data_IF_627357164639
#
_entry.id   IF_627357164639
#
_cell.length_a   1.000
_cell.length_b   1.000
_cell.length_c   1.000
_cell.angle_alpha   90.00
_cell.angle_beta   90.00
_cell.angle_gamma   90.00
#
_symmetry.space_group_name_H-M   'P 1'
#
loop_
_entity.id
_entity.type
_entity.pdbx_description
1 polymer ?
#
# COMPACT_ATOMS: atom_id res chain seq x y z
N UNK A 1 26.55 37.03 13.89
CA UNK A 1 25.88 36.30 12.74
C UNK A 1 25.97 34.97 12.82
N UNK A 2 25.08 33.90 13.36
CA UNK A 2 25.29 32.85 13.26
C UNK A 2 25.32 32.24 11.77
N UNK A 3 26.90 31.57 11.29
CA UNK A 3 26.99 30.68 10.04
C UNK A 3 26.05 29.55 9.46
N UNK A 4 24.88 29.09 11.10
CA UNK A 4 23.89 28.38 10.91
C UNK A 4 22.69 28.50 9.76
N UNK A 5 22.88 29.65 10.01
CA UNK A 5 21.23 30.40 9.25
C UNK A 5 21.37 30.75 8.07
N UNK A 6 22.87 30.14 7.24
CA UNK A 6 22.56 30.05 5.96
C UNK A 6 22.45 28.62 5.37
N UNK A 7 22.63 28.19 6.28
CA UNK A 7 22.20 26.14 5.75
C UNK A 7 20.71 25.54 6.09
N UNK A 8 19.80 26.57 7.04
CA UNK A 8 18.70 26.39 7.28
C UNK A 8 18.03 27.81 7.30
N UNK A 9 17.27 27.70 6.16
CA UNK A 9 16.07 28.70 5.55
C UNK A 9 14.99 28.09 6.36
N UNK A 10 14.11 28.86 7.07
CA UNK A 10 13.10 28.72 7.64
C UNK A 10 11.78 28.61 6.30
N UNK A 11 12.27 29.36 5.57
CA UNK A 11 11.11 29.56 4.13
C UNK A 11 11.05 28.56 3.45
N UNK A 12 12.39 27.46 3.24
CA UNK A 12 12.16 26.39 2.61
C UNK A 12 11.82 25.49 3.57
N UNK A 13 11.86 25.10 4.55
CA UNK A 13 11.05 24.26 5.45
C UNK A 13 9.90 24.57 5.29
N UNK A 14 9.37 25.39 5.45
CA UNK A 14 7.93 25.93 5.66
C UNK A 14 7.24 26.12 4.02
N UNK A 15 7.71 25.48 3.32
CA UNK A 15 7.50 25.63 1.71
C UNK A 15 7.35 24.18 1.40
N UNK A 16 8.50 23.15 1.92
CA UNK A 16 8.44 21.94 1.93
C UNK A 16 7.23 21.67 2.60
N UNK A 17 7.06 21.80 4.05
CA UNK A 17 5.56 21.25 4.63
C UNK A 17 4.87 21.85 4.20
N UNK A 18 4.44 23.29 3.41
CA UNK A 18 2.94 23.38 2.86
C UNK A 18 2.84 22.48 2.04
N UNK A 19 3.92 22.11 1.13
CA UNK A 19 4.19 21.16 -0.60
C UNK A 19 3.48 19.83 0.24
N UNK A 20 4.12 19.23 1.08
CA UNK A 20 3.45 18.19 1.43
C UNK A 20 2.24 18.04 2.27
N UNK A 21 1.92 18.85 2.81
CA UNK A 21 0.81 18.77 3.47
C UNK A 21 0.00 18.55 1.83
N UNK A 22 -0.11 19.57 1.02
CA UNK A 22 -0.99 19.43 -0.17
C UNK A 22 -0.89 18.17 -0.94
N UNK A 23 0.55 17.44 -0.70
CA UNK A 23 0.20 16.46 -1.38
C UNK A 23 0.42 14.82 -0.80
N UNK A 24 0.13 15.02 0.70
CA UNK A 24 -0.52 13.89 1.37
C UNK A 24 -1.80 14.45 1.89
N UNK A 25 -2.69 15.36 1.48
CA UNK A 25 -3.72 15.25 1.93
C UNK A 25 -4.90 14.35 1.77
N UNK A 26 -4.54 13.42 0.51
CA UNK A 26 -5.44 12.71 0.36
C UNK A 26 -5.51 11.67 1.58
N UNK A 27 -4.52 11.32 1.60
CA UNK A 27 -3.94 10.07 2.54
C UNK A 27 -5.64 10.30 4.04
N UNK A 28 -5.02 11.71 4.22
CA UNK A 28 -5.72 12.34 5.49
C UNK A 28 -6.99 12.39 5.42
N UNK A 29 -7.51 13.18 4.78
CA UNK A 29 -8.44 13.16 3.80
C UNK A 29 -9.51 11.85 3.76
N UNK A 30 -8.97 11.07 3.16
CA UNK A 30 -9.79 9.53 3.22
C UNK A 30 -9.77 9.07 5.07
N UNK A 31 -8.84 9.37 5.36
CA UNK A 31 -8.83 8.47 6.91
C UNK A 31 -9.35 8.87 7.72
N UNK A 32 -10.15 10.75 7.74
CA UNK A 32 -11.36 11.27 8.35
C UNK A 32 -12.76 10.99 7.93
N UNK A 33 -12.83 10.56 6.76
CA UNK A 33 -14.05 10.55 5.69
C UNK A 33 -14.30 11.68 5.12
N UNK A 34 -13.64 12.52 4.86
CA UNK A 34 -13.54 14.04 4.18
C UNK A 34 -12.98 14.01 3.07
N UNK A 35 -13.24 13.03 2.00
CA UNK A 35 -12.36 12.85 0.86
C UNK A 35 -13.58 13.52 -0.06
N UNK A 36 -13.38 14.30 -0.63
CA UNK A 36 -13.66 14.68 -2.02
C UNK A 36 -13.24 14.81 -3.42
N UNK A 37 -13.95 14.12 -4.60
CA UNK A 37 -12.93 14.63 -5.83
C UNK A 37 -12.52 15.75 -6.08
N UNK A 38 -13.48 16.95 -6.13
CA UNK A 38 -12.93 18.03 -6.30
C UNK A 38 -11.70 18.92 -5.64
N UNK A 39 -11.87 18.68 -4.27
CA UNK A 39 -10.84 18.67 -3.25
C UNK A 39 -9.85 18.24 -3.68
N UNK A 40 -9.59 17.02 -3.30
CA UNK A 40 -8.32 15.92 -4.11
C UNK A 40 -7.57 16.47 -5.37
N UNK A 41 -8.68 16.92 -6.11
CA UNK A 41 -7.88 17.57 -7.25
C UNK A 41 -7.41 18.73 -7.64
N UNK A 42 -7.70 19.43 -6.80
CA UNK A 42 -7.08 20.98 -6.52
C UNK A 42 -5.86 20.90 -5.42
N UNK A 43 -5.97 20.26 -4.34
CA UNK A 43 -4.72 20.07 -3.62
C UNK A 43 -3.70 19.26 -4.58
N UNK A 44 -3.98 18.43 -5.06
CA UNK A 44 -2.91 17.37 -6.10
C UNK A 44 -2.44 18.42 -7.15
N UNK A 45 -2.92 18.91 -7.85
CA UNK A 45 -2.44 20.26 -8.31
C UNK A 45 -1.79 20.96 -7.67
N UNK A 46 -2.48 21.66 -6.85
CA UNK A 46 -1.59 22.90 -6.15
C UNK A 46 0.08 22.19 -5.84
N UNK A 47 0.08 20.69 -4.66
CA UNK A 47 1.27 20.66 -5.04
C UNK A 47 2.18 20.22 -6.11
N UNK A 48 1.91 19.45 -7.13
CA UNK A 48 2.59 19.68 -7.78
C UNK A 48 2.86 20.70 -8.33
N UNK A 49 2.30 22.09 -8.73
CA UNK A 49 2.54 23.08 -9.65
C UNK A 49 3.44 23.83 -8.23
N UNK A 50 3.59 23.76 -6.85
CA UNK A 50 4.58 25.05 -6.41
C UNK A 50 6.29 24.09 -6.22
N UNK A 51 5.82 22.48 -6.18
CA UNK A 51 6.75 21.68 -6.22
C UNK A 51 7.52 21.83 -7.44
N UNK A 52 6.94 21.30 -8.10
CA UNK A 52 7.89 21.98 -9.67
C UNK A 52 8.53 23.18 -9.65
N UNK A 53 8.28 24.52 -9.18
CA UNK A 53 9.04 25.65 -9.10
C UNK A 53 9.98 25.77 -8.35
N UNK A 54 10.16 24.79 -6.63
CA UNK A 54 10.90 25.05 -5.73
C UNK A 54 12.12 24.34 -5.82
N UNK A 55 12.88 25.10 -5.30
CA UNK A 55 14.72 24.89 -5.31
C UNK A 55 14.62 23.68 -4.56
N UNK A 56 15.89 22.97 -5.18
CA UNK A 56 16.49 21.49 -4.57
C UNK A 56 16.43 21.20 -2.41
N UNK A 57 16.47 22.41 -2.35
CA UNK A 57 16.36 22.28 -1.00
C UNK A 57 15.19 22.42 -0.65
N UNK A 58 13.84 23.28 -0.89
CA UNK A 58 12.32 22.81 -0.43
C UNK A 58 12.26 21.54 -1.26
N UNK A 59 12.95 20.79 -2.50
CA UNK A 59 12.34 19.27 -2.60
C UNK A 59 13.17 18.49 -1.72
N UNK A 60 14.11 18.75 -0.69
CA UNK A 60 14.54 17.87 0.17
C UNK A 60 13.47 17.93 1.11
N UNK A 61 13.08 19.09 1.72
CA UNK A 61 12.27 19.43 3.15
C UNK A 61 10.54 18.75 2.64
N UNK A 62 10.25 18.43 1.24
CA UNK A 62 9.27 17.87 0.64
C UNK A 62 9.27 16.67 1.09
N UNK A 63 10.31 15.81 0.36
CA UNK A 63 10.53 14.74 0.56
C UNK A 63 10.78 14.23 2.26
N UNK A 64 11.06 15.01 2.78
CA UNK A 64 11.41 14.66 4.48
C UNK A 64 10.04 14.51 5.29
N UNK A 65 9.23 15.56 4.77
CA UNK A 65 7.69 15.79 5.47
C UNK A 65 6.73 14.40 4.49
N UNK A 66 6.98 14.20 3.30
CA UNK A 66 6.38 12.98 2.27
C UNK A 66 6.70 11.74 3.37
N UNK A 67 7.84 11.41 3.67
CA UNK A 67 8.51 10.31 4.57
C UNK A 67 7.74 10.12 6.00
N UNK A 68 7.35 11.24 6.34
CA UNK A 68 6.82 11.69 7.41
C UNK A 68 5.00 11.00 7.70
N UNK A 69 4.80 11.90 7.06
CA UNK A 69 3.31 11.94 6.77
C UNK A 69 2.71 10.62 5.71
N UNK A 70 3.20 9.77 4.79
CA UNK A 70 3.07 8.91 4.08
C UNK A 70 3.34 7.32 5.08
N UNK A 71 4.41 7.61 5.76
CA UNK A 71 5.31 6.48 6.19
C UNK A 71 5.29 6.39 7.90
N UNK A 72 4.99 7.08 8.41
CA UNK A 72 5.09 7.34 9.87
C UNK A 72 5.17 6.01 10.84
N UNK A 73 3.52 5.31 10.06
CA UNK A 73 2.99 4.38 10.28
C UNK A 73 4.35 3.21 10.17
N UNK A 74 5.73 3.50 9.92
CA UNK A 74 6.36 1.84 9.99
C UNK A 74 7.08 1.67 11.19
N UNK A 75 7.46 2.78 11.50
CA UNK A 75 7.97 3.07 13.10
C UNK A 75 7.12 2.44 14.08
N UNK A 76 6.11 1.79 14.22
CA UNK A 76 4.87 1.92 15.03
C UNK A 76 5.23 -0.15 14.93
N UNK A 77 5.68 -1.06 13.95
CA UNK A 77 6.17 -2.06 14.34
C UNK A 77 6.87 -2.48 15.16
N UNK A 78 7.89 -1.54 15.46
CA UNK A 78 8.98 -1.43 16.67
C UNK A 78 8.00 -1.89 18.03
N UNK A 79 7.18 -0.81 18.31
CA UNK A 79 6.61 -1.86 19.27
C UNK A 79 6.15 -3.48 19.97
N UNK A 80 6.07 -3.49 18.96
CA UNK A 80 5.79 -4.71 19.48
C UNK A 80 6.85 -6.23 19.41
N UNK A 81 7.97 -5.39 19.09
CA UNK A 81 8.92 -5.86 19.25
C UNK A 81 9.72 -5.79 20.82
N UNK A 82 9.35 -4.83 21.29
CA UNK A 82 10.00 -4.10 22.66
C UNK A 82 10.83 -2.75 22.39
N UNK A 83 10.60 -2.42 21.15
CA UNK A 83 11.98 -1.11 21.21
C UNK A 83 11.02 -0.18 20.48
N UNK A 84 9.97 0.46 21.41
CA UNK A 84 9.16 1.74 21.29
C UNK A 84 10.12 2.97 21.53
N UNK A 85 11.84 2.57 22.03
CA UNK A 85 12.32 3.76 22.17
C UNK A 85 12.63 4.18 20.51
N UNK A 86 12.53 3.08 19.75
CA UNK A 86 13.68 2.81 18.85
C UNK A 86 12.44 3.77 17.76
N UNK A 87 11.28 4.13 18.16
CA UNK A 87 10.57 5.10 16.91
C UNK A 87 10.67 6.27 16.26
N UNK A 88 11.34 7.32 17.02
CA UNK A 88 12.18 8.43 16.56
C UNK A 88 13.25 8.52 15.75
N UNK A 89 14.12 7.35 16.01
CA UNK A 89 15.27 6.83 14.96
C UNK A 89 14.56 6.20 13.81
N UNK A 90 13.71 5.57 13.75
CA UNK A 90 12.55 4.98 12.69
C UNK A 90 12.45 5.92 11.85
N UNK A 91 11.76 6.71 12.47
CA UNK A 91 11.05 7.81 11.61
C UNK A 91 11.73 8.73 11.09
N UNK A 92 13.12 9.36 11.74
CA UNK A 92 14.18 9.77 10.96
C UNK A 92 14.29 9.50 9.85
N UNK A 93 14.84 8.18 9.94
CA UNK A 93 15.35 7.27 8.84
C UNK A 93 14.60 7.40 7.66
N UNK A 94 13.32 6.84 8.19
CA UNK A 94 12.52 7.32 7.03
C UNK A 94 12.43 8.47 5.83
N UNK A 95 12.16 9.23 7.00
CA UNK A 95 12.15 10.78 6.49
C UNK A 95 13.53 10.90 5.84
N UNK A 96 14.32 11.09 6.45
CA UNK A 96 16.10 11.82 5.78
C UNK A 96 15.87 10.74 4.83
N UNK A 97 15.57 9.54 4.49
CA UNK A 97 15.88 8.85 3.04
C UNK A 97 14.87 9.24 2.09
N UNK A 98 13.62 9.62 2.57
CA UNK A 98 12.80 9.99 1.48
C UNK A 98 13.42 11.55 1.22
N UNK A 99 14.07 12.00 2.34
CA UNK A 99 14.23 14.16 1.80
C UNK A 99 15.31 13.79 0.52
N UNK A 100 16.47 12.93 1.08
CA UNK A 100 17.47 12.39 0.13
C UNK A 100 17.35 12.21 -0.95
N UNK A 101 16.30 11.38 -1.42
CA UNK A 101 15.49 11.03 -2.73
C UNK A 101 15.17 12.11 -3.55
N UNK A 102 14.14 12.62 -2.97
CA UNK A 102 13.70 13.98 -3.70
C UNK A 102 14.93 15.53 -4.19
N UNK A 103 15.64 15.28 -2.53
CA UNK A 103 16.92 16.17 -2.94
C UNK A 103 17.37 15.47 -4.50
N UNK A 104 17.67 14.45 -4.44
CA UNK A 104 18.90 13.70 -5.78
C UNK A 104 18.07 14.57 -7.38
N UNK A 105 16.93 14.09 -7.27
CA UNK A 105 16.01 14.28 -8.03
C UNK A 105 15.78 15.96 -8.51
N UNK A 106 15.65 16.91 -7.74
CA UNK A 106 16.07 18.37 -7.85
C UNK A 106 17.48 18.43 -8.32
N UNK A 107 18.14 17.94 -7.48
CA UNK A 107 19.81 18.89 -7.49
C UNK A 107 20.25 18.13 -8.85
N UNK A 108 19.83 16.71 -8.95
CA UNK A 108 20.28 16.48 -10.74
C UNK A 108 19.67 16.98 -11.38
N UNK A 109 18.32 17.39 -11.80
CA UNK A 109 17.47 18.52 -13.23
C UNK A 109 18.23 19.56 -12.73
N UNK A 110 18.48 20.88 -11.52
CA UNK A 110 18.89 21.65 -11.27
C UNK A 110 20.59 21.68 -12.53
N UNK A 111 21.35 20.99 -11.67
CA UNK A 111 22.60 20.72 -12.32
C UNK A 111 22.79 20.37 -13.85
N UNK A 112 22.24 19.51 -14.49
CA UNK A 112 21.84 19.36 -15.57
C UNK A 112 21.70 20.74 -16.12
N UNK A 113 20.45 21.35 -16.06
CA UNK A 113 20.16 22.42 -16.25
C UNK A 113 20.89 23.69 -17.06
N UNK A 114 21.75 23.59 -15.40
CA UNK A 114 22.91 24.92 -15.70
C UNK A 114 24.14 24.42 -16.77
N UNK A 115 24.03 23.26 -17.01
CA UNK A 115 25.36 22.27 -17.44
C UNK A 115 25.10 22.86 -19.40
N UNK A 116 23.88 22.22 -19.68
CA UNK A 116 23.47 22.65 -21.06
C UNK A 116 22.85 23.88 -21.31
N UNK A 117 22.23 24.58 -20.44
CA UNK A 117 21.69 26.03 -20.89
C UNK A 117 22.62 27.14 -20.34
N UNK A 118 23.64 26.81 -19.48
CA UNK A 118 24.19 27.80 -19.02
C UNK A 118 23.61 28.47 -17.96
N UNK A 119 24.65 28.90 -16.95
CA UNK A 119 24.27 30.02 -15.65
C UNK A 119 23.25 31.02 -16.30
N UNK A 120 22.00 31.49 -16.11
CA UNK A 120 21.21 32.47 -16.25
C UNK A 120 21.67 33.26 -14.51
N UNK A 121 22.52 33.88 -14.69
CA UNK A 121 22.91 35.12 -14.11
C UNK A 121 21.95 36.40 -12.94
N UNK A 122 20.70 35.85 -14.10
CA UNK A 122 19.75 36.83 -13.44
C UNK A 122 18.32 36.05 -13.05
N UNK A 123 17.95 36.18 -11.63
CA UNK A 123 16.69 36.16 -11.02
C UNK A 123 15.87 35.20 -11.59
N UNK A 124 15.60 34.46 -10.98
CA UNK A 124 14.15 33.87 -10.49
C UNK A 124 13.51 33.23 -12.05
N UNK A 125 14.31 32.25 -12.96
CA UNK A 125 13.34 31.46 -14.02
C UNK A 125 13.70 30.14 -14.05
N UNK A 126 12.70 29.33 -13.45
CA UNK A 126 13.12 28.04 -14.07
C UNK A 126 12.96 27.76 -15.01
N UNK A 127 13.84 27.11 -15.76
CA UNK A 127 14.62 26.58 -17.30
C UNK A 127 13.41 25.36 -17.67
N UNK A 128 12.94 25.54 -18.61
CA UNK A 128 11.83 24.44 -19.44
C UNK A 128 12.56 22.74 -19.08
N UNK A 129 14.33 22.71 -18.95
CA UNK A 129 15.18 21.69 -19.07
C UNK A 129 14.89 20.76 -17.68
N UNK A 130 15.40 22.32 -16.96
CA UNK A 130 14.88 21.54 -15.31
C UNK A 130 13.23 21.24 -14.65
N UNK A 131 12.31 21.80 -15.34
CA UNK A 131 10.66 21.36 -15.12
C UNK A 131 10.98 20.17 -15.90
N UNK A 132 11.36 20.09 -16.94
CA UNK A 132 10.86 18.52 -17.74
C UNK A 132 12.11 17.47 -16.74
N UNK A 133 13.32 17.74 -16.33
CA UNK A 133 13.62 16.64 -15.56
C UNK A 133 13.51 16.33 -14.43
N UNK A 134 12.44 17.34 -13.37
CA UNK A 134 11.98 17.07 -12.15
C UNK A 134 10.83 16.13 -12.65
N UNK A 135 9.56 16.92 -13.46
CA UNK A 135 8.39 16.19 -13.92
C UNK A 135 9.47 14.25 -14.26
N UNK A 136 9.84 14.53 -14.67
CA UNK A 136 10.58 12.94 -15.36
C UNK A 136 10.88 12.14 -14.39
N UNK A 137 11.73 12.88 -13.11
CA UNK A 137 11.81 12.33 -11.69
C UNK A 137 10.60 11.86 -10.99
N UNK A 138 9.48 12.63 -11.19
CA UNK A 138 8.10 12.21 -10.27
C UNK A 138 7.55 11.10 -11.19
N UNK A 139 7.57 11.67 -12.80
CA UNK A 139 7.41 10.16 -13.28
C UNK A 139 7.54 8.73 -12.73
N UNK A 140 8.98 8.79 -12.94
CA UNK A 140 9.94 7.86 -12.47
C UNK A 140 10.10 7.48 -11.10
N UNK A 141 9.23 7.76 -10.34
CA UNK A 141 9.67 7.80 -8.89
C UNK A 141 8.92 6.68 -8.41
N UNK A 142 7.82 6.60 -9.12
CA UNK A 142 6.77 5.09 -8.76
C UNK A 142 7.66 3.79 -9.16
N UNK A 143 8.54 3.58 -9.90
CA UNK A 143 9.51 2.85 -10.46
C UNK A 143 10.61 2.29 -9.30
N UNK A 144 10.56 3.46 -8.67
CA UNK A 144 11.57 3.23 -7.40
C UNK A 144 11.24 2.47 -6.28
N UNK A 145 11.75 1.04 -5.63
CA UNK A 145 11.28 0.64 -5.00
C UNK A 145 12.41 -0.56 -3.83
N UNK A 146 12.79 1.03 -2.88
CA UNK A 146 13.56 0.40 -1.74
C UNK A 146 13.14 -0.44 -1.40
N UNK A 147 14.42 -1.31 -1.25
CA UNK A 147 14.13 -2.83 -0.41
C UNK A 147 12.56 -3.80 -0.80
N UNK A 148 11.82 -3.31 -2.15
CA UNK A 148 10.51 -3.56 -2.78
C UNK A 148 9.97 -3.10 -1.75
N UNK A 149 9.46 -1.80 -0.75
CA UNK A 149 8.80 -1.13 -0.56
C UNK A 149 7.52 -0.47 -1.81
N UNK A 150 6.99 -0.97 -2.54
CA UNK A 150 6.38 0.63 -3.50
C UNK A 150 5.05 1.01 -2.63
N UNK A 151 4.86 1.72 -2.30
CA UNK A 151 3.81 2.28 -1.39
C UNK A 151 3.77 3.61 -2.21
N UNK A 152 4.99 4.52 -2.48
CA UNK A 152 5.39 5.92 -2.97
C UNK A 152 4.97 5.77 -4.21
N UNK A 153 3.68 6.07 -4.72
CA UNK A 153 3.28 6.19 -6.26
C UNK A 153 2.74 8.09 -6.33
N UNK A 154 3.74 8.83 -7.19
CA UNK A 154 3.23 10.09 -6.89
C UNK A 154 2.24 10.72 -7.88
N UNK A 155 1.32 9.60 -8.60
CA UNK A 155 0.42 9.66 -9.33
C UNK A 155 -0.93 8.96 -8.34
N UNK A 156 -0.82 8.65 -7.47
CA UNK A 156 -1.96 7.84 -6.11
C UNK A 156 -2.55 9.16 -5.70
N UNK A 157 -1.76 10.58 -5.90
CA UNK A 157 -2.45 11.60 -5.26
C UNK A 157 -3.69 11.95 -5.80
N UNK A 158 -3.75 11.24 -7.08
CA UNK A 158 -5.03 11.67 -8.39
C UNK A 158 -6.28 10.29 -7.89
N UNK A 159 -5.96 9.49 -6.99
CA UNK A 159 -6.80 8.01 -6.94
C UNK A 159 -8.16 8.35 -6.60
N UNK A 160 -9.12 9.65 -5.89
CA UNK A 160 -9.72 9.95 -5.63
C UNK A 160 -9.97 11.59 -5.78
N UNK A 161 -9.44 11.46 -7.34
CA UNK A 161 -9.79 12.68 -8.07
C UNK A 161 -10.60 12.48 -8.91
N UNK A 162 -10.65 13.57 -10.02
CA UNK A 162 -11.29 14.14 -11.44
C UNK A 162 -10.68 13.55 -12.61
N UNK A 163 -9.06 13.31 -12.28
CA UNK A 163 -7.77 13.19 -12.80
C UNK A 163 -7.65 11.74 -12.82
N UNK A 164 -7.42 10.65 -14.07
CA UNK A 164 -7.17 9.00 -14.02
C UNK A 164 -5.50 9.60 -13.68
N UNK A 165 -5.21 8.16 -13.58
CA UNK A 165 -4.17 7.12 -12.37
C UNK A 165 -3.21 6.88 -13.23
N UNK A 166 -3.24 6.66 -14.62
CA UNK A 166 -2.45 5.89 -15.23
C UNK A 166 -1.31 6.76 -15.90
N UNK A 167 0.00 6.26 -16.32
CA UNK A 167 1.25 6.83 -16.17
C UNK A 167 1.19 7.96 -17.35
N UNK A 168 0.88 7.89 -18.52
CA UNK A 168 -0.03 8.63 -19.95
C UNK A 168 -0.66 9.97 -18.92
N UNK A 169 -1.69 9.83 -17.70
CA UNK A 169 -2.47 10.69 -17.87
C UNK A 169 -1.92 11.83 -16.33
N UNK A 170 -0.82 11.27 -15.65
CA UNK A 170 -0.25 11.99 -14.86
C UNK A 170 1.24 12.24 -15.79
N UNK A 171 1.55 12.01 -16.60
CA UNK A 171 2.86 12.42 -17.68
C UNK A 171 1.84 13.57 -18.00
N UNK A 172 0.46 13.74 -18.68
CA UNK A 172 -0.20 14.89 -19.00
C UNK A 172 -0.29 16.32 -18.40
N UNK A 173 -0.79 15.75 -16.78
CA UNK A 173 -0.60 16.68 -15.61
C UNK A 173 0.42 17.47 -15.64
N UNK A 174 1.86 16.93 -15.67
CA UNK A 174 3.26 17.49 -15.36
C UNK A 174 3.45 18.15 -16.39
N UNK A 175 3.32 17.69 -17.91
CA UNK A 175 3.39 18.43 -18.96
C UNK A 175 3.12 20.06 -19.26
N UNK A 176 1.15 19.95 -18.38
CA UNK A 176 0.62 20.85 -18.60
C UNK A 176 0.90 21.76 -17.26
N UNK A 177 1.45 21.33 -16.24
CA UNK A 177 1.72 22.14 -15.19
C UNK A 177 3.65 22.69 -15.98
N UNK A 178 4.38 22.20 -15.93
CA UNK A 178 5.76 22.41 -16.60
C UNK A 178 5.43 23.54 -17.71
N UNK A 179 4.57 23.64 -18.61
CA UNK A 179 4.91 24.58 -19.36
C UNK A 179 3.91 25.84 -18.93
N UNK A 180 3.16 25.90 -17.89
CA UNK A 180 2.23 27.03 -17.77
C UNK A 180 3.37 27.59 -16.53
N UNK A 181 4.24 27.13 -15.87
CA UNK A 181 4.98 27.69 -15.22
C UNK A 181 6.34 27.99 -16.05
N UNK A 182 6.96 27.58 -16.93
CA UNK A 182 7.80 27.89 -18.19
C UNK A 182 7.08 29.38 -18.80
N UNK A 183 6.07 29.13 -19.16
CA UNK A 183 5.33 30.53 -20.50
C UNK A 183 4.95 31.50 -19.47
N UNK A 184 4.55 31.31 -18.39
CA UNK A 184 4.14 31.91 -17.02
C UNK A 184 2.87 32.09 -17.19
N UNK A 185 1.86 31.31 -18.43
CA UNK A 185 0.43 31.28 -18.58
C UNK A 185 -0.19 29.96 -18.23
N UNK A 186 -1.24 30.32 -17.27
CA UNK A 186 -1.96 29.48 -16.77
C UNK A 186 -3.20 28.77 -17.76
N UNK A 187 -3.65 29.46 -18.96
CA UNK A 187 -4.65 28.87 -19.53
C UNK A 187 -4.15 27.45 -20.31
N UNK A 188 -2.50 27.15 -20.17
CA UNK A 188 -1.77 25.72 -20.71
C UNK A 188 -2.48 24.73 -19.75
N UNK A 189 -2.86 25.19 -18.36
CA UNK A 189 -3.34 24.04 -17.26
C UNK A 189 -4.15 23.62 -18.23
N UNK A 190 -5.03 24.33 -18.84
CA UNK A 190 -6.40 23.33 -19.55
C UNK A 190 -6.10 22.44 -20.19
N UNK A 191 -4.59 21.75 -20.47
CA UNK A 191 -4.43 20.40 -21.26
C UNK A 191 -4.75 19.44 -19.70
N UNK A 192 -4.50 19.77 -18.77
CA UNK A 192 -4.95 18.49 -17.64
C UNK A 192 -6.72 17.99 -18.06
N UNK A 193 -7.24 18.87 -18.49
CA UNK A 193 -8.34 18.08 -19.26
C UNK A 193 -8.52 16.80 -20.17
N UNK A 194 -7.19 16.83 -20.75
CA UNK A 194 -7.61 15.61 -21.37
C UNK A 194 -6.77 14.60 -20.55
N UNK A 195 -6.29 14.35 -19.07
CA UNK A 195 -6.60 13.52 -18.28
C UNK A 195 -7.48 13.17 -17.63
N UNK A 196 -8.71 13.85 -17.77
CA UNK A 196 -9.91 13.77 -17.33
C UNK A 196 -10.36 12.07 -17.08
N UNK A 197 -10.45 11.64 -16.02
CA UNK A 197 -10.62 10.07 -15.83
C UNK A 197 -12.45 10.49 -14.97
N UNK A 198 -13.70 10.39 -15.73
CA UNK A 198 -14.86 10.09 -15.16
C UNK A 198 -14.99 9.12 -13.90
N UNK A 199 -15.57 9.31 -12.58
CA UNK A 199 -15.59 8.39 -11.94
C UNK A 199 -16.56 7.09 -12.46
N UNK A 200 -16.34 5.77 -12.68
CA UNK A 200 -17.08 4.80 -12.97
C UNK A 200 -18.48 4.76 -12.14
N UNK A 201 -19.47 4.39 -12.28
CA UNK A 201 -20.66 4.04 -11.69
C UNK A 201 -20.53 2.50 -10.94
N UNK A 202 -21.22 2.85 -9.43
CA UNK A 202 -21.15 1.99 -8.43
C UNK A 202 -22.04 0.60 -9.29
N UNK A 203 -21.37 -0.25 -9.39
CA UNK A 203 -21.67 -1.88 -9.72
C UNK A 203 -22.19 -2.24 -8.78
N UNK A 204 -23.68 -2.39 -8.19
CA UNK A 204 -23.91 -3.19 -7.16
C UNK A 204 -24.20 -4.46 -7.82
N UNK A 205 -23.27 -5.65 -7.44
CA UNK A 205 -23.72 -6.97 -8.36
C UNK A 205 -24.04 -7.83 -7.22
N UNK A 206 -25.41 -8.41 -7.04
CA UNK A 206 -26.07 -9.70 -6.12
C UNK A 206 -25.06 -10.72 -5.33
N UNK A 207 -24.50 -10.69 -6.02
CA UNK A 207 -23.01 -11.61 -5.90
C UNK A 207 -22.47 -11.23 -4.73
N UNK A 208 -22.11 -9.77 -4.09
CA UNK A 208 -21.83 -9.38 -2.94
C UNK A 208 -22.63 -10.10 -1.55
N UNK A 209 -23.90 -10.21 -1.50
CA UNK A 209 -25.00 -10.61 -0.40
C UNK A 209 -24.74 -11.75 -0.51
N UNK A 210 -23.86 -12.83 -1.31
CA UNK A 210 -23.61 -14.27 -1.03
C UNK A 210 -22.47 -14.55 -0.09
N UNK A 211 -20.92 -13.71 -0.13
CA UNK A 211 -20.14 -13.98 0.38
C UNK A 211 -20.13 -13.24 1.97
N UNK A 212 -20.22 -13.64 2.65
CA UNK A 212 -19.93 -13.01 4.09
C UNK A 212 -18.20 -12.77 4.59
N UNK A 213 -17.78 -11.37 4.50
CA UNK A 213 -16.59 -11.17 4.30
C UNK A 213 -16.03 -10.75 5.68
N UNK A 214 -15.13 -11.59 6.89
CA UNK A 214 -15.23 -11.27 7.79
C UNK A 214 -14.04 -10.30 8.70
N UNK A 215 -14.14 -9.27 9.47
CA UNK A 215 -13.67 -8.45 10.14
C UNK A 215 -12.92 -9.01 11.70
N UNK A 216 -11.74 -9.19 11.97
CA UNK A 216 -11.62 -9.14 13.23
C UNK A 216 -10.90 -8.53 14.13
N UNK A 217 -10.85 -8.00 15.46
CA UNK A 217 -10.49 -7.40 16.42
C UNK A 217 -9.66 -7.73 17.68
N UNK A 218 -8.80 -8.73 16.84
CA UNK A 218 -7.68 -9.49 17.64
C UNK A 218 -6.20 -8.79 17.83
N UNK A 219 -5.86 -8.08 18.22
CA UNK A 219 -4.42 -7.95 18.80
C UNK A 219 -3.62 -8.62 18.68
N UNK A 220 -2.24 -8.12 17.91
CA UNK A 220 -0.64 -9.08 17.91
C UNK A 220 -0.82 -9.52 18.65
N UNK A 221 -0.35 -9.32 20.27
CA UNK A 221 -0.34 -9.85 21.55
C UNK A 221 -1.11 -11.09 21.86
N UNK A 222 -2.15 -10.54 21.50
CA UNK A 222 -3.51 -11.96 22.10
C UNK A 222 -3.27 -12.74 20.87
N UNK A 223 -3.43 -12.12 19.73
CA UNK A 223 -3.28 -13.55 18.75
C UNK A 223 -2.17 -14.43 18.93
N UNK A 224 -0.51 -14.40 18.96
CA UNK A 224 0.39 -15.04 19.35
C UNK A 224 0.19 -15.56 21.06
N UNK A 225 -0.74 -15.39 21.46
CA UNK A 225 -1.04 -15.65 23.18
C UNK A 225 -1.40 -17.53 22.99
N UNK A 226 -1.22 -18.75 23.59
CA UNK A 226 -1.67 -19.68 23.07
C UNK A 226 -2.93 -20.03 24.11
N UNK A 227 -3.02 -19.28 25.12
CA UNK A 227 -3.54 -19.68 26.38
C UNK A 227 -5.25 -18.98 25.56
N UNK A 228 -5.25 -17.76 24.74
CA UNK A 228 -6.13 -17.35 24.29
C UNK A 228 -6.72 -18.71 23.40
N UNK A 229 -5.98 -19.20 22.40
CA UNK A 229 -6.46 -19.66 21.09
C UNK A 229 -7.68 -20.87 21.60
N UNK A 230 -8.05 -21.18 22.34
CA UNK A 230 -9.59 -22.14 22.63
C UNK A 230 -10.80 -20.95 22.29
N UNK A 231 -10.33 -19.97 22.99
CA UNK A 231 -11.69 -18.78 22.86
C UNK A 231 -11.41 -18.29 21.74
N UNK A 232 -10.10 -17.80 21.00
CA UNK A 232 -10.58 -17.20 19.88
C UNK A 232 -10.97 -18.10 18.81
N UNK A 233 -10.61 -19.48 18.72
CA UNK A 233 -10.90 -20.52 17.98
C UNK A 233 -12.38 -20.59 17.86
N UNK A 234 -13.05 -20.59 19.30
CA UNK A 234 -14.78 -20.89 19.02
C UNK A 234 -15.23 -20.01 18.47
N UNK A 235 -14.43 -18.08 18.76
CA UNK A 235 -15.41 -17.49 17.81
C UNK A 235 -15.64 -17.11 16.76
N UNK A 236 -14.27 -17.92 16.19
CA UNK A 236 -14.03 -17.86 14.79
C UNK A 236 -14.79 -19.08 13.96
N UNK A 237 -14.84 -20.53 14.63
CA UNK A 237 -15.68 -21.35 14.44
C UNK A 237 -17.65 -20.48 14.19
N UNK A 238 -18.07 -20.05 15.34
CA UNK A 238 -18.97 -19.16 16.06
C UNK A 238 -19.52 -18.35 14.53
N UNK A 239 -18.71 -17.64 13.86
CA UNK A 239 -18.50 -17.24 12.74
C UNK A 239 -18.78 -17.69 11.19
N UNK A 240 -18.27 -18.64 11.21
CA UNK A 240 -18.13 -19.67 9.98
C UNK A 240 -19.75 -20.59 10.38
N UNK A 241 -20.63 -20.98 11.56
CA UNK A 241 -21.38 -21.44 11.57
C UNK A 241 -22.76 -20.06 11.41
N UNK A 242 -22.49 -18.77 12.08
CA UNK A 242 -23.77 -17.86 11.23
C UNK A 242 -23.47 -17.81 10.06
N UNK A 243 -22.72 -17.67 9.42
CA UNK A 243 -22.56 -17.74 7.67
C UNK A 243 -23.22 -19.00 6.70
N UNK A 244 -22.94 -20.08 7.29
CA UNK A 244 -24.24 -21.26 7.05
C UNK A 244 -25.31 -21.03 7.60
N UNK A 245 -25.91 -20.29 8.61
CA UNK A 245 -27.36 -20.17 9.01
C UNK A 245 -27.69 -19.24 8.22
N UNK A 246 -27.51 -18.69 7.88
CA UNK A 246 -27.24 -16.93 6.62
C UNK A 246 -27.21 -17.27 5.03
N UNK A 247 -27.07 -18.69 4.60
CA UNK A 247 -27.32 -19.35 3.63
C UNK A 247 -26.15 -18.77 2.41
N UNK A 248 -24.98 -18.18 3.24
CA UNK A 248 -23.94 -18.52 2.27
C UNK A 248 -23.24 -18.72 1.51
N UNK A 249 -23.25 -18.42 0.83
CA UNK A 249 -22.03 -19.55 -0.35
C UNK A 249 -20.50 -19.66 -0.08
N UNK A 250 -20.12 -18.76 0.53
CA UNK A 250 -18.40 -18.30 0.69
C UNK A 250 -18.22 -17.68 2.27
N UNK A 251 -17.28 -17.74 2.96
CA UNK A 251 -16.81 -17.08 4.01
C UNK A 251 -15.54 -16.81 3.70
N UNK A 252 -15.20 -15.51 3.93
CA UNK A 252 -13.41 -15.35 4.06
C UNK A 252 -13.10 -14.48 5.56
N UNK A 253 -11.81 -14.89 6.12
CA UNK A 253 -11.43 -15.06 7.15
C UNK A 253 -10.00 -14.28 7.20
N UNK A 254 -9.63 -13.40 8.03
CA UNK A 254 -8.68 -12.53 7.76
C UNK A 254 -7.32 -13.37 8.14
N UNK A 255 -5.89 -12.62 7.79
CA UNK A 255 -4.70 -13.41 7.54
C UNK A 255 -4.14 -14.11 9.17
N UNK A 256 -3.69 -15.12 8.81
CA UNK A 256 -3.40 -15.63 10.49
C UNK A 256 -4.45 -15.93 11.24
N UNK A 257 -5.71 -15.85 11.21
CA UNK A 257 -6.51 -15.84 12.36
C UNK A 257 -6.89 -17.33 13.21
N UNK A 258 -6.35 -18.32 12.34
CA UNK A 258 -5.61 -19.20 13.26
C UNK A 258 -3.84 -19.32 13.31
N UNK A 259 -3.49 -19.11 14.33
CA UNK A 259 -1.62 -18.83 14.54
C UNK A 259 -1.34 -19.37 14.58
N UNK A 260 -1.43 -20.74 14.21
CA UNK A 260 -1.05 -22.31 14.05
C UNK A 260 -0.38 -23.14 12.89
N UNK A 261 0.67 -23.95 12.85
CA UNK A 261 0.49 -24.35 11.54
C UNK A 261 -0.79 -25.57 11.42
N UNK A 262 -1.88 -25.11 10.65
CA UNK A 262 -2.72 -25.70 10.58
C UNK A 262 -2.52 -27.01 9.86
N UNK A 263 -1.49 -27.30 8.84
CA UNK A 263 -1.18 -28.51 8.51
C UNK A 263 -0.96 -29.59 9.87
N UNK A 264 -0.58 -29.07 10.99
CA UNK A 264 -0.63 -30.14 11.91
C UNK A 264 -1.63 -30.38 13.11
N UNK A 265 -2.63 -29.71 12.64
CA UNK A 265 -3.71 -29.33 13.51
C UNK A 265 -5.18 -30.33 12.88
N UNK A 266 -5.03 -31.47 13.37
CA UNK A 266 -6.18 -32.23 12.47
C UNK A 266 -7.48 -31.90 12.64
N UNK A 267 -7.57 -31.90 14.26
CA UNK A 267 -8.91 -31.21 14.90
C UNK A 267 -9.39 -30.04 14.06
N UNK A 268 -8.25 -29.16 13.96
CA UNK A 268 -9.00 -27.93 13.07
C UNK A 268 -9.71 -28.41 11.93
N UNK A 269 -8.20 -28.95 11.14
CA UNK A 269 -8.77 -29.55 9.97
C UNK A 269 -10.31 -29.93 9.41
N UNK A 270 -10.31 -31.57 10.41
CA UNK A 270 -11.76 -31.70 10.51
C UNK A 270 -13.21 -30.70 10.91
N UNK A 271 -12.70 -29.87 11.93
CA UNK A 271 -13.42 -28.90 11.89
C UNK A 271 -13.77 -28.10 10.92
N UNK A 272 -13.19 -27.81 10.14
CA UNK A 272 -13.30 -26.97 9.07
C UNK A 272 -13.99 -27.76 8.12
N UNK A 273 -13.48 -28.66 7.54
CA UNK A 273 -14.05 -29.57 6.40
C UNK A 273 -15.34 -30.21 7.09
N UNK A 274 -16.03 -30.25 7.67
CA UNK A 274 -17.50 -30.81 7.99
C UNK A 274 -17.94 -29.45 8.09
N UNK A 275 -17.32 -28.25 8.34
CA UNK A 275 -18.35 -26.79 7.70
C UNK A 275 -17.87 -26.37 6.44
N UNK A 276 -17.50 -27.29 6.04
CA UNK A 276 -16.93 -26.72 4.27
C UNK A 276 -17.81 -27.83 3.46
N UNK A 277 -18.78 -28.84 4.06
CA UNK A 277 -19.87 -29.15 3.39
C UNK A 277 -20.94 -28.57 3.15
N UNK A 278 -21.13 -27.10 4.04
CA UNK A 278 -22.22 -26.32 4.02
C UNK A 278 -22.16 -24.94 2.99
N UNK A 279 -20.95 -24.83 3.00
CA UNK A 279 -20.35 -23.37 2.55
C UNK A 279 -18.49 -23.90 2.54
N UNK A 280 -18.61 -22.65 1.47
CA UNK A 280 -16.69 -22.16 1.16
C UNK A 280 -16.38 -21.98 2.15
N UNK A 281 -14.88 -22.41 2.58
CA UNK A 281 -13.87 -21.34 3.86
C UNK A 281 -12.53 -20.99 3.06
N UNK A 282 -12.79 -19.85 3.02
CA UNK A 282 -11.07 -19.42 3.21
C UNK A 282 -10.60 -18.87 4.15
N UNK A 283 -9.83 -18.95 4.74
CA UNK A 283 -9.00 -18.71 5.98
C UNK A 283 -7.12 -18.50 5.87
N UNK A 284 -6.94 -17.78 6.74
CA UNK A 284 -5.27 -17.13 6.86
C UNK A 284 -5.22 -18.19 7.92
N UNK A 285 -4.09 -18.38 8.10
CA UNK A 285 -3.23 -19.84 9.31
C UNK A 285 -1.61 -19.90 8.69
N UNK A 286 -0.89 -20.54 9.57
CA UNK A 286 0.45 -20.96 9.02
C UNK A 286 0.43 -22.06 8.37
N UNK A 287 1.31 -22.55 7.29
CA UNK A 287 1.72 -23.79 6.83
C UNK A 287 3.20 -23.83 7.17
N UNK A 288 3.51 -25.34 7.83
CA UNK A 288 4.76 -25.62 7.54
C UNK A 288 4.95 -26.94 7.02
N UNK A 289 6.43 -26.17 5.99
CA UNK A 289 7.06 -27.28 5.24
C UNK A 289 7.90 -27.66 5.62
N UNK A 290 8.11 -28.69 6.42
CA UNK A 290 9.14 -29.15 6.86
C UNK A 290 9.44 -28.49 7.95
N UNK A 291 10.36 -27.57 8.15
CA UNK A 291 10.25 -26.80 8.94
C UNK A 291 10.49 -25.54 8.44
N UNK A 292 10.35 -25.10 8.11
CA UNK A 292 10.25 -24.07 7.18
C UNK A 292 8.76 -23.24 7.19
N UNK A 293 8.63 -22.20 8.26
CA UNK A 293 7.48 -21.15 8.28
C UNK A 293 6.98 -20.75 6.76
N UNK A 294 5.67 -20.87 6.72
CA UNK A 294 5.13 -20.23 5.58
C UNK A 294 3.76 -19.52 6.36
N UNK A 295 3.64 -18.22 5.77
CA UNK A 295 1.74 -17.76 5.67
C UNK A 295 0.80 -17.91 4.94
N UNK A 296 0.09 -18.59 5.06
CA UNK A 296 -1.39 -19.22 3.47
C UNK A 296 -2.41 -18.67 4.25
N UNK A 297 -2.68 -19.02 3.28
CA UNK A 297 -4.15 -18.82 2.74
C UNK A 297 -4.72 -20.44 2.45
N UNK A 298 -5.68 -21.29 3.31
CA UNK A 298 -6.34 -22.22 3.23
C UNK A 298 -7.80 -22.07 2.55
N UNK A 299 -8.13 -23.31 1.70
CA UNK A 299 -8.79 -22.25 0.45
C UNK A 299 -9.99 -24.23 1.05
N UNK A 300 -11.32 -24.40 1.54
CA UNK A 300 -11.83 -25.22 1.69
C UNK A 300 -13.19 -25.39 1.11
N UNK A 301 -13.02 -25.92 -0.27
CA UNK A 301 -14.04 -26.49 -0.72
C UNK A 301 -14.66 -27.89 -0.87
N UNK A 302 -16.03 -28.16 -1.37
CA UNK A 302 -16.42 -29.67 -0.87
C UNK A 302 -15.81 -30.24 -1.32
N UNK A 303 -15.28 -31.20 -0.39
CA UNK A 303 -14.25 -32.22 -0.60
C UNK A 303 -12.96 -31.93 -0.77
N UNK A 304 -12.39 -30.69 -0.97
CA UNK A 304 -11.01 -30.53 -1.53
C UNK A 304 -10.39 -29.49 -0.81
N UNK A 305 -8.84 -29.63 0.13
CA UNK A 305 -8.74 -28.60 0.39
C UNK A 305 -7.41 -27.88 -0.62
N UNK A 306 -7.29 -26.78 -0.87
CA UNK A 306 -6.03 -26.21 -1.23
C UNK A 306 -5.44 -25.22 -0.22
N UNK A 307 -3.93 -24.90 -0.60
CA UNK A 307 -3.02 -23.60 0.30
C UNK A 307 -2.36 -23.05 -0.68
N UNK A 308 -2.57 -21.85 -0.40
CA UNK A 308 -2.16 -20.83 -1.06
C UNK A 308 -0.87 -20.28 -0.42
N UNK A 309 0.41 -20.16 -0.65
CA UNK A 309 1.27 -19.49 -0.24
C UNK A 309 1.62 -18.29 -0.52
N UNK A 310 2.16 -17.30 0.67
CA UNK A 310 2.25 -15.83 0.62
C UNK A 310 3.47 -15.87 -0.93
N UNK A 311 3.70 -14.94 -1.62
CA UNK A 311 4.86 -14.70 -2.74
C UNK A 311 5.59 -13.23 -2.24
N UNK A 312 4.75 -12.45 -1.52
CA UNK A 312 5.78 -10.89 -1.26
C UNK A 312 5.84 -11.13 0.28
N UNK A 313 7.12 -11.04 0.41
CA UNK A 313 6.85 -10.74 2.13
C UNK A 313 7.31 -9.73 2.02
N UNK A 314 6.79 -9.23 3.84
CA UNK A 314 7.20 -7.58 4.02
C UNK A 314 8.59 -7.51 4.40
N UNK A 315 9.52 -6.87 3.93
CA UNK A 315 10.86 -6.14 4.03
C UNK A 315 10.90 -5.54 5.34
N UNK A 316 12.02 -6.76 5.93
CA UNK A 316 12.33 -6.92 7.44
C UNK A 316 10.71 -7.06 8.14
N UNK A 317 9.92 -7.47 7.96
CA UNK A 317 9.17 -7.93 8.90
C UNK A 317 9.39 -9.18 8.96
N UNK A 318 9.01 -10.06 7.57
CA UNK A 318 9.00 -11.25 7.30
C UNK A 318 10.13 -11.91 6.88
N UNK A 319 10.55 -10.89 5.97
CA UNK A 319 12.30 -11.35 5.43
C UNK A 319 12.92 -10.06 5.63
N UNK A 320 14.49 -10.65 5.64
CA UNK A 320 15.38 -9.75 5.73
C UNK A 320 16.29 -9.21 4.11
N UNK A 321 15.75 -8.34 3.57
CA UNK A 321 16.31 -7.52 2.53
C UNK A 321 17.35 -7.59 2.63
N UNK A 322 18.50 -7.21 3.67
CA UNK A 322 19.91 -6.96 3.75
C UNK A 322 20.79 -7.89 3.34
N UNK A 323 22.43 -7.40 2.38
CA UNK A 323 23.19 -8.52 2.32
C UNK A 323 23.28 -9.18 3.46
N UNK A 324 24.13 -10.17 2.95
CA UNK A 324 24.05 -11.20 4.67
C UNK A 324 25.14 -10.67 5.64
N UNK A 325 26.12 -9.94 5.86
CA UNK A 325 26.93 -9.41 6.86
C UNK A 325 26.29 -8.19 7.07
N UNK A 326 25.02 -7.06 6.72
CA UNK A 326 24.38 -7.03 7.94
C UNK A 326 22.70 -7.31 8.40
N UNK A 327 22.70 -8.37 7.17
CA UNK A 327 21.93 -9.63 8.19
C UNK A 327 21.72 -10.29 9.40
N UNK A 328 22.98 -10.84 9.07
CA UNK A 328 23.17 -11.34 10.33
C UNK A 328 23.83 -10.69 11.95
N UNK A 329 23.90 -9.41 11.68
CA UNK A 329 24.04 -8.12 12.63
C UNK A 329 22.79 -7.84 12.91
N UNK A 330 21.33 -6.98 12.18
CA UNK A 330 20.35 -7.44 12.45
C UNK A 330 19.54 -7.85 13.00
N UNK A 331 19.37 -9.53 12.36
CA UNK A 331 18.94 -10.31 13.28
C UNK A 331 19.26 -11.23 14.48
N UNK A 332 20.23 -11.03 15.01
CA UNK A 332 21.14 -11.13 16.03
C UNK A 332 20.49 -10.19 17.37
N UNK A 333 19.97 -8.69 16.94
CA UNK A 333 20.28 -7.64 17.51
C UNK A 333 18.58 -7.39 18.06
N UNK A 334 17.52 -7.73 16.83
CA UNK A 334 16.58 -7.10 16.75
C UNK A 334 15.65 -8.40 16.43
N UNK A 335 16.16 -9.59 16.59
CA UNK A 335 14.41 -10.18 15.72
C UNK A 335 15.05 -11.68 16.82
N UNK A 336 15.82 -11.72 17.56
CA UNK A 336 15.90 -12.95 18.68
C UNK A 336 16.20 -14.34 17.70
N UNK A 337 16.99 -14.21 16.61
CA UNK A 337 17.51 -15.24 15.66
C UNK A 337 16.10 -16.15 14.92
N UNK A 338 15.03 -15.64 14.88
CA UNK A 338 13.81 -16.33 14.32
C UNK A 338 14.07 -16.47 12.90
N UNK A 339 13.73 -17.94 12.45
CA UNK A 339 13.67 -18.34 11.42
C UNK A 339 12.40 -17.32 10.22
N UNK A 340 13.47 -16.38 9.16
CA UNK A 340 12.38 -16.13 7.92
C UNK A 340 11.09 -16.53 7.31
N UNK A 341 10.46 -15.90 6.78
CA UNK A 341 9.32 -16.84 5.84
C UNK A 341 9.77 -16.65 4.88
N UNK A 342 9.59 -18.14 4.13
CA UNK A 342 9.67 -18.27 2.50
C UNK A 342 8.72 -17.64 1.88
N UNK A 343 9.14 -17.08 0.77
CA UNK A 343 8.17 -16.77 -0.31
C UNK A 343 7.69 -17.86 -1.25
N UNK A 344 6.59 -18.14 -1.71
CA UNK A 344 6.71 -19.08 -3.04
C UNK A 344 7.23 -18.60 -3.97
N UNK A 345 7.35 -18.73 -4.79
CA UNK A 345 7.79 -18.72 -6.58
C UNK A 345 6.44 -17.95 -7.20
N UNK A 346 4.91 -18.96 -7.10
CA UNK A 346 3.98 -18.32 -7.88
C UNK A 346 3.26 -18.20 -7.70
N UNK A 347 2.11 -17.08 -8.32
CA UNK A 347 0.86 -16.89 -7.65
C UNK A 347 -0.30 -17.55 -7.74
N UNK A 348 -0.84 -17.73 -6.77
CA UNK A 348 -1.81 -18.97 -6.50
C UNK A 348 -3.56 -18.34 -7.16
N UNK A 349 -3.57 -18.99 -8.22
CA UNK A 349 -5.57 -18.62 -8.58
C UNK A 349 -6.21 -19.94 -8.22
N UNK A 350 -7.63 -20.17 -7.58
CA UNK A 350 -8.19 -21.21 -7.24
C UNK A 350 -9.91 -20.57 -7.61
N UNK A 351 -10.50 -21.63 -7.89
CA UNK A 351 -11.81 -21.29 -8.11
C UNK A 351 -12.88 -22.20 -6.70
N UNK A 352 -13.86 -21.06 -6.79
CA UNK A 352 -14.93 -21.19 -5.97
C UNK A 352 -16.17 -20.95 -6.62
N UNK A 353 -17.31 -22.13 -6.58
CA UNK A 353 -18.38 -21.74 -7.05
C UNK A 353 -18.49 -21.24 -8.89
N UNK A 354 -17.68 -21.95 -9.63
CA UNK A 354 -17.03 -20.97 -10.76
C UNK A 354 -16.90 -20.04 -10.75
N UNK A 355 -16.38 -19.35 -10.15
CA UNK A 355 -15.54 -18.04 -9.58
C UNK A 355 -13.98 -18.18 -9.62
N UNK A 356 -13.09 -17.56 -10.45
CA UNK A 356 -11.59 -17.43 -9.93
C UNK A 356 -11.22 -16.61 -9.45
N UNK A 357 -10.43 -16.57 -8.42
CA UNK A 357 -9.76 -15.56 -7.46
C UNK A 357 -8.30 -15.82 -7.51
N UNK A 358 -7.84 -14.68 -7.46
CA UNK A 358 -6.34 -14.42 -7.31
C UNK A 358 -6.13 -14.70 -5.44
N UNK A 359 -4.91 -15.18 -5.21
CA UNK A 359 -4.92 -15.00 -3.81
C UNK A 359 -3.80 -14.18 -3.58
N UNK A 360 -4.08 -13.41 -2.58
CA UNK A 360 -3.44 -12.21 -1.74
C UNK A 360 -3.21 -12.30 -0.33
N UNK A 361 -2.30 -12.02 0.34
CA UNK A 361 -1.98 -11.72 1.45
C UNK A 361 -1.35 -10.65 2.32
N UNK A 362 -2.11 -9.51 2.67
CA UNK A 362 -1.77 -8.49 3.45
C UNK A 362 -1.00 -7.69 2.29
N UNK A 363 0.37 -7.08 2.28
CA UNK A 363 0.78 -6.46 1.71
C UNK A 363 1.14 -7.33 -0.03
N UNK A 364 1.22 -8.02 -0.10
CA UNK A 364 1.46 -8.36 -1.06
C UNK A 364 0.11 -7.85 -2.39
N UNK A 365 -0.94 -7.56 -1.73
CA UNK A 365 -1.84 -7.58 -2.35
C UNK A 365 -1.37 -6.09 -3.43
N UNK A 366 -0.71 -5.05 -2.91
CA UNK A 366 -0.39 -3.99 -3.09
C UNK A 366 0.93 -3.96 -3.87
N UNK A 367 0.99 -5.26 -4.67
CA UNK A 367 2.19 -5.06 -5.53
C UNK A 367 1.32 -5.39 -7.33
N UNK A 368 2.14 -4.73 -8.16
CA UNK A 368 1.72 -5.08 -9.22
C UNK A 368 1.63 -6.44 -9.79
N UNK A 369 2.81 -7.42 -9.22
CA UNK A 369 2.74 -8.93 -9.40
C UNK A 369 1.91 -9.37 -9.27
N UNK A 370 1.00 -8.99 -8.25
CA UNK A 370 -0.04 -10.18 -7.97
C UNK A 370 -1.38 -9.67 -9.06
N UNK A 371 -0.99 -8.78 -9.74
CA UNK A 371 -1.98 -8.19 -10.79
C UNK A 371 -1.39 -8.45 -12.52
N UNK A 372 -0.46 -9.13 -12.26
CA UNK A 372 0.19 -9.98 -13.34
C UNK A 372 -1.23 -11.04 -14.21
N UNK A 373 -0.74 -11.08 -15.24
CA UNK A 373 -1.69 -11.97 -16.89
C UNK A 373 -1.29 -13.44 -15.80
N UNK A 374 -2.37 -13.87 -15.78
CA UNK A 374 -2.95 -15.33 -15.63
C UNK A 374 -1.71 -16.45 -17.03
N UNK A 375 -1.97 -17.68 -17.54
CA UNK A 375 -1.26 -18.61 -18.23
C UNK A 375 -1.86 -18.03 -19.67
N UNK A 376 -3.06 -17.59 -19.44
CA UNK A 376 -4.37 -17.56 -20.68
C UNK A 376 -4.00 -15.73 -21.11
N UNK A 377 -3.19 -15.51 -20.68
CA UNK A 377 -2.92 -14.13 -20.82
C UNK A 377 -3.50 -13.14 -20.77
N UNK A 378 -5.02 -13.59 -19.32
CA UNK A 378 -5.47 -12.18 -19.04
C UNK A 378 -5.42 -11.63 -17.52
N UNK A 379 -6.06 -10.69 -17.22
CA UNK A 379 -5.80 -9.65 -16.01
C UNK A 379 -6.73 -10.92 -14.74
N UNK A 380 -6.23 -10.76 -13.05
CA UNK A 380 -7.35 -11.19 -12.60
C UNK A 380 -8.29 -10.44 -12.56
N UNK A 381 -9.69 -11.20 -12.81
CA UNK A 381 -10.59 -10.65 -12.58
C UNK A 381 -11.35 -10.05 -11.16
N UNK A 382 -11.33 -11.36 -10.42
CA UNK A 382 -11.37 -11.07 -8.94
C UNK A 382 -10.22 -11.54 -8.08
N UNK A 383 -9.99 -10.93 -6.87
CA UNK A 383 -8.81 -11.38 -6.33
C UNK A 383 -9.75 -11.23 -4.48
N UNK A 384 -8.75 -12.11 -4.04
CA UNK A 384 -9.28 -12.57 -2.52
C UNK A 384 -7.92 -12.06 -1.57
N UNK A 385 -8.02 -10.86 -0.89
CA UNK A 385 -6.86 -10.44 0.00
C UNK A 385 -7.18 -10.65 1.48
N UNK A 386 -6.28 -11.33 2.23
CA UNK A 386 -6.26 -11.62 4.01
C UNK A 386 -5.22 -10.45 4.55
N UNK A 387 -5.54 -9.98 5.21
CA UNK A 387 -5.04 -9.22 5.75
C UNK A 387 -4.93 -9.47 7.36
N UNK A 388 -3.86 -8.65 7.95
CA UNK A 388 -3.57 -8.20 9.40
C UNK A 388 -2.90 -6.71 10.13
N UNK A 389 -3.85 -5.73 10.06
CA UNK A 389 -3.14 -4.60 9.92
C UNK A 389 -2.55 -4.14 11.26
N UNK A 390 -2.73 -5.24 12.09
CA UNK A 390 -2.92 -5.02 13.75
C UNK A 390 -1.13 -4.60 13.74
N UNK A 391 -0.28 -5.22 12.97
CA UNK A 391 0.88 -4.21 13.36
C UNK A 391 1.38 -2.80 13.42
N UNK A 392 0.14 -2.04 12.47
CA UNK A 392 0.27 -0.89 12.49
C UNK A 392 -1.24 -0.06 12.77
N UNK A 393 -2.14 -0.86 13.57
CA UNK A 393 -3.10 0.32 14.08
C UNK A 393 -3.12 0.59 15.73
N UNK A 394 -3.40 1.71 16.09
CA UNK A 394 -4.13 2.90 15.19
C UNK A 394 -2.91 3.69 14.15
N UNK A 395 -3.74 3.83 13.09
CA UNK A 395 -2.84 4.56 12.13
C UNK A 395 -3.56 4.90 11.11
N UNK A 396 -2.45 5.51 9.78
CA UNK A 396 -3.03 5.73 8.42
C UNK A 396 -2.91 4.52 7.43
N UNK A 397 -2.05 3.45 7.99
CA UNK A 397 -1.75 2.09 7.14
C UNK A 397 -2.62 1.62 6.74
N UNK A 398 -3.79 1.22 7.35
CA UNK A 398 -5.34 0.83 6.54
C UNK A 398 -5.92 1.38 5.96
N UNK A 399 -5.36 3.03 6.04
CA UNK A 399 -6.23 3.71 4.70
C UNK A 399 -5.48 3.95 3.47
N UNK A 400 -3.92 4.23 3.87
CA UNK A 400 -3.16 4.26 2.63
C UNK A 400 -3.15 2.64 1.82
N UNK A 401 -3.02 1.48 2.49
CA UNK A 401 -3.14 0.35 1.62
C UNK A 401 -4.60 0.26 1.17
N UNK A 402 -5.48 0.82 1.77
CA UNK A 402 -6.67 0.91 0.81
C UNK A 402 -6.23 1.61 -0.53
N UNK A 403 -6.58 2.72 -0.41
CA UNK A 403 -5.96 3.31 -1.14
C UNK A 403 -5.17 3.00 -2.61
N UNK A 404 -4.10 2.48 -2.46
CA UNK A 404 -3.47 1.41 -3.40
C UNK A 404 -4.14 0.07 -3.68
N UNK A 405 -4.81 -0.13 -2.87
CA UNK A 405 -5.88 -1.15 -3.85
C UNK A 405 -7.08 -0.89 -4.55
N UNK A 406 -7.34 0.80 -4.50
CA UNK A 406 -8.43 0.88 -5.16
C UNK A 406 -7.46 1.22 -6.61
N UNK A 407 -6.25 2.16 -6.45
CA UNK A 407 -5.65 2.16 -7.50
C UNK A 407 -4.93 0.84 -8.45
N UNK A 408 -4.99 -0.41 -7.96
CA UNK A 408 -4.75 -1.25 -8.72
C UNK A 408 -5.98 -1.92 -9.46
N UNK A 409 -7.27 -1.93 -8.35
CA UNK A 409 -8.63 -1.87 -8.89
C UNK A 409 -8.50 -1.54 -10.19
N UNK A 410 -8.34 0.12 -9.63
CA UNK A 410 -8.42 0.80 -11.22
C UNK A 410 -7.88 0.59 -12.39
N UNK A 411 -6.26 0.19 -12.39
CA UNK A 411 -5.24 -0.06 -13.24
C UNK A 411 -5.56 -0.94 -13.89
N UNK A 412 -6.44 -2.35 -13.14
CA UNK A 412 -6.57 -3.76 -14.23
C UNK A 412 -7.67 -3.83 -14.08
N UNK A 413 -9.09 -3.65 -13.51
CA UNK A 413 -10.20 -3.85 -13.59
C UNK A 413 -10.12 -4.98 -12.47
N UNK A 414 -9.86 -5.06 -11.22
CA UNK A 414 -10.01 -6.43 -10.61
C UNK A 414 -10.91 -5.85 -9.33
N UNK A 415 -11.92 -6.77 -8.96
CA UNK A 415 -12.30 -6.84 -7.88
C UNK A 415 -12.06 -7.25 -6.93
N UNK A 416 -11.78 -6.60 -5.45
CA UNK A 416 -10.94 -7.14 -4.39
C UNK A 416 -11.91 -7.42 -3.38
N UNK A 417 -11.77 -8.29 -2.74
CA UNK A 417 -12.64 -8.55 -1.47
C UNK A 417 -11.61 -8.78 -0.43
N UNK A 418 -11.51 -7.74 0.55
CA UNK A 418 -10.64 -8.05 1.25
C UNK A 418 -10.71 -8.04 2.98
N UNK A 419 -10.46 -9.49 3.44
CA UNK A 419 -10.74 -9.72 4.58
C UNK A 419 -9.96 -9.50 5.76
N UNK A 420 -9.98 -8.48 7.11
CA UNK A 420 -8.99 -7.60 7.34
C UNK A 420 -9.14 -8.10 9.40
N UNK A 421 -7.93 -8.24 9.68
CA UNK A 421 -7.93 -7.83 11.37
C UNK A 421 -7.05 -6.57 11.83
N UNK A 422 -8.26 -5.90 12.80
CA UNK A 422 -7.81 -4.46 13.43
C UNK A 422 -8.12 -3.52 12.31
N UNK A 423 -9.10 -4.02 11.28
CA UNK A 423 -9.89 -2.57 10.33
C UNK A 423 -10.93 -3.33 10.21
N UNK A 424 -11.79 -2.47 9.38
CA UNK A 424 -13.16 -2.74 8.28
C UNK A 424 -13.04 -3.23 7.53
N UNK A 425 -13.67 -4.71 6.88
CA UNK A 425 -13.28 -5.37 5.53
C UNK A 425 -14.07 -4.95 4.89
N UNK A 426 -13.75 -4.86 3.66
CA UNK A 426 -14.44 -4.25 2.57
C UNK A 426 -14.19 -5.11 1.14
N UNK A 427 -15.17 -4.76 -0.02
CA UNK A 427 -14.89 -5.09 -1.38
C UNK A 427 -14.71 -3.50 -2.05
N UNK A 428 -13.65 -3.97 -3.13
CA UNK A 428 -13.68 -2.90 -3.89
C UNK A 428 -13.69 -3.05 -5.29
N UNK A 429 -14.59 -2.43 -5.83
CA UNK A 429 -15.19 -2.71 -7.13
C UNK A 429 -14.67 -1.49 -8.17
N UNK A 430 -14.00 -1.60 -9.18
CA UNK A 430 -13.73 -0.28 -10.49
C UNK A 430 -13.42 1.14 -9.29
N UNK A 431 -12.29 0.57 -8.41
CA UNK A 431 -11.88 1.68 -7.24
C UNK A 431 -13.00 1.90 -6.12
N UNK A 432 -14.25 1.12 -6.48
CA UNK A 432 -15.15 2.23 -5.59
C UNK A 432 -15.02 1.19 -4.58
N UNK A 433 -15.06 1.73 -3.13
CA UNK A 433 -15.39 1.49 -2.02
C UNK A 433 -16.36 0.55 -1.45
N UNK A 434 -17.09 -0.69 -1.65
CA UNK A 434 -18.54 -1.06 -1.00
C UNK A 434 -18.06 -1.65 0.31
N UNK A 435 -18.69 -0.97 1.40
CA UNK A 435 -18.83 -1.35 2.62
C UNK A 435 -20.10 -1.96 2.63
N UNK A 436 -19.93 -3.60 3.56
CA UNK A 436 -21.02 -4.15 4.33
C UNK A 436 -22.36 -3.61 5.14
#
# INVERSE_FOLDING_TARGET
MNKIRQYFSTLEITRGLGIALLGSSFIYLNHWGFSYPFLNTILALCSLFFLLQANQKVWFWYGVFIGIFWFWWIALALKHYGYTWGFPVGLFLIAFGYGIIFWILAWTAEKASQYFVGSVESRSTVTLLSLTLKALGLLGLSYLHPFGFDWLKPELIFIESYFGIEKWQFGLILVAISLSIWRGNLLLLAIVLFAYQPTMHKHTTDIYHKIALVSTHTSVEQKWDKSLHPQQFKAIFAMIDQAIAQQKSLIILPESVFPVFLNHSQNLIDELQKRAQYINIIVGALYADGQTPRNSTYIFTKGTITVANKVILVPFGESNPLPDFLSKWINKVFYDGAIDYQASSDVIDYTVDGVSYRNAICFEATSEKLYSKDKNGNYPKNMIVLSNDGWFTPSIEPTLQKLLLQYYSKKYGTTIYHSVNMSESYIIDHAHVLKE
#
